data_IF_694302012918
#
_entry.id   IF_694302012918
#
_cell.length_a   1.000
_cell.length_b   1.000
_cell.length_c   1.000
_cell.angle_alpha   90.00
_cell.angle_beta   90.00
_cell.angle_gamma   90.00
#
_symmetry.space_group_name_H-M   'P 1'
#
loop_
_entity.id
_entity.type
_entity.pdbx_description
1 polymer ?
#
# COMPACT_ATOMS: atom_id res chain seq x y z
N UNK A 1 9.63 4.03 15.42
CA UNK A 1 9.00 2.48 14.33
C UNK A 1 7.65 2.18 14.70
N UNK A 2 7.43 1.81 16.31
CA UNK A 2 6.31 1.66 16.74
C UNK A 2 5.01 2.93 16.41
N UNK A 3 5.88 4.15 16.24
CA UNK A 3 4.96 5.16 15.70
C UNK A 3 4.40 5.15 14.74
N UNK A 4 5.24 4.89 13.90
CA UNK A 4 5.10 4.77 12.05
C UNK A 4 3.25 3.79 11.95
N UNK A 5 4.29 2.76 12.30
CA UNK A 5 3.29 1.56 12.14
C UNK A 5 1.29 1.33 12.61
N UNK A 6 1.64 2.29 14.04
CA UNK A 6 0.50 3.22 14.88
C UNK A 6 0.09 4.12 13.74
N UNK A 7 0.56 5.01 13.21
CA UNK A 7 -0.35 5.58 12.77
C UNK A 7 -0.47 5.24 11.30
N UNK A 8 0.68 4.50 10.87
CA UNK A 8 -0.51 3.73 9.13
C UNK A 8 -1.27 3.02 9.20
N UNK A 9 -0.99 2.25 10.32
CA UNK A 9 -2.56 1.14 10.30
C UNK A 9 -3.57 1.67 11.49
N UNK A 10 -3.48 2.99 11.72
CA UNK A 10 -4.27 3.61 12.86
C UNK A 10 -4.45 2.45 14.34
N UNK A 11 -3.21 1.89 14.46
CA UNK A 11 -3.44 0.92 15.21
C UNK A 11 -2.46 0.94 16.86
N UNK A 12 -3.22 0.63 17.58
CA UNK A 12 -2.38 0.57 19.39
C UNK A 12 -1.11 -0.34 19.47
N UNK A 13 -0.34 0.33 20.48
CA UNK A 13 0.41 -0.97 20.73
C UNK A 13 -0.19 -1.30 22.06
N UNK A 14 0.14 -2.86 22.53
CA UNK A 14 -0.54 -3.36 23.00
C UNK A 14 0.28 -3.53 24.53
N UNK A 15 1.93 -3.74 23.91
CA UNK A 15 2.54 -4.33 24.84
C UNK A 15 3.61 -3.51 24.22
N UNK A 16 4.79 -2.79 25.21
CA UNK A 16 6.01 -2.74 24.60
C UNK A 16 7.28 -2.67 25.81
N UNK A 17 8.52 -3.06 25.63
CA UNK A 17 9.36 -2.49 26.42
C UNK A 17 10.72 -2.42 25.91
N UNK A 18 12.65 -2.81 26.08
CA UNK A 18 13.22 -1.67 25.67
C UNK A 18 13.75 -3.03 24.29
N UNK A 19 13.12 -3.84 23.90
CA UNK A 19 13.34 -4.69 23.16
C UNK A 19 12.53 -5.46 21.91
N UNK A 20 11.44 -5.27 22.18
CA UNK A 20 9.76 -5.48 21.20
C UNK A 20 9.11 -5.21 22.01
N UNK A 21 8.13 -4.36 20.64
CA UNK A 21 6.65 -4.11 20.87
C UNK A 21 5.66 -4.66 19.87
N UNK A 22 4.27 -4.66 20.62
CA UNK A 22 3.37 -5.22 20.02
C UNK A 22 2.08 -4.38 19.62
N UNK A 23 2.01 -4.37 18.21
CA UNK A 23 0.94 -3.23 18.02
C UNK A 23 -0.66 -4.24 17.22
N UNK A 24 -1.33 -3.56 17.42
CA UNK A 24 -2.94 -4.58 16.98
C UNK A 24 -3.47 -2.99 16.65
N UNK A 25 -4.27 -3.45 15.45
CA UNK A 25 -5.70 -2.33 15.41
C UNK A 25 -7.04 -3.43 15.00
N UNK A 26 -7.54 -4.82 15.70
CA UNK A 26 -8.53 -5.13 15.64
C UNK A 26 -8.75 -6.06 17.07
N UNK A 27 -9.16 -7.36 17.47
CA UNK A 27 -9.28 -8.07 18.43
C UNK A 27 -8.27 -9.48 18.30
N UNK A 28 -7.15 -9.11 17.31
CA UNK A 28 -6.49 -9.90 17.53
C UNK A 28 -5.44 -9.42 18.33
N UNK A 29 -4.40 -10.50 19.36
CA UNK A 29 -3.52 -9.71 20.01
C UNK A 29 -2.44 -9.18 19.56
N UNK A 30 -1.81 -9.32 18.57
CA UNK A 30 -1.14 -8.40 17.81
C UNK A 30 -0.98 -9.00 16.17
N UNK A 31 -0.90 -7.49 15.42
CA UNK A 31 -0.85 -7.57 13.93
C UNK A 31 0.65 -7.58 13.41
N UNK A 32 1.07 -6.31 13.74
CA UNK A 32 2.58 -6.45 14.29
C UNK A 32 3.40 -6.51 15.22
N UNK A 33 4.36 -7.22 15.38
CA UNK A 33 5.24 -7.46 16.34
C UNK A 33 6.94 -7.06 15.45
N UNK A 34 7.87 -6.23 16.97
CA UNK A 34 8.83 -5.18 16.25
C UNK A 34 9.88 -5.50 17.12
N UNK A 35 10.97 -5.87 16.31
CA UNK A 35 12.05 -6.49 17.34
C UNK A 35 13.09 -5.27 17.20
N UNK A 36 13.88 -4.78 18.50
CA UNK A 36 15.12 -4.43 18.25
C UNK A 36 16.65 -4.80 18.20
N UNK A 37 16.61 -4.55 16.83
CA UNK A 37 18.26 -5.45 16.56
C UNK A 37 19.36 -4.31 17.38
N UNK A 38 20.02 -5.06 17.71
CA UNK A 38 21.27 -4.24 18.35
C UNK A 38 22.06 -3.45 17.42
N UNK A 39 22.52 -2.40 17.72
CA UNK A 39 23.23 -1.29 16.74
C UNK A 39 24.31 -1.70 15.80
N UNK A 40 24.92 -2.46 16.60
CA UNK A 40 26.57 -3.44 15.99
C UNK A 40 26.02 -4.05 14.99
N UNK A 41 24.50 -5.03 14.88
CA UNK A 41 24.18 -5.71 13.68
C UNK A 41 23.37 -4.82 12.58
N UNK A 42 23.19 -3.47 13.05
CA UNK A 42 22.53 -2.29 12.16
C UNK A 42 23.42 -1.99 11.21
N UNK A 43 23.07 -2.55 9.72
CA UNK A 43 24.17 -2.28 8.50
C UNK A 43 23.84 -0.66 8.29
N UNK A 44 25.18 0.16 8.31
CA UNK A 44 24.32 1.65 8.39
C UNK A 44 23.62 2.00 6.68
N UNK A 45 22.59 3.23 7.51
CA UNK A 45 21.86 3.53 6.41
C UNK A 45 21.34 2.54 5.30
N UNK A 46 21.31 4.00 4.15
CA UNK A 46 20.88 3.78 2.89
C UNK A 46 21.44 2.17 2.14
N UNK A 47 22.39 1.09 2.98
CA UNK A 47 22.58 -0.37 2.41
C UNK A 47 21.29 -1.27 3.23
N UNK A 48 20.48 -0.73 4.39
CA UNK A 48 20.07 -1.54 4.77
C UNK A 48 18.63 -1.39 4.17
N UNK A 49 18.46 0.17 4.03
CA UNK A 49 17.02 0.31 3.04
C UNK A 49 16.78 -0.14 1.70
N UNK A 50 18.42 -0.45 1.28
CA UNK A 50 17.97 -1.59 -0.02
C UNK A 50 18.06 -3.03 0.00
N UNK A 51 17.82 -3.19 1.03
CA UNK A 51 17.73 -4.59 1.90
C UNK A 51 17.06 -5.25 0.62
N UNK A 52 15.63 -5.01 0.94
CA UNK A 52 14.47 -5.05 -0.06
C UNK A 52 14.75 -5.87 -1.66
N UNK A 53 15.85 -5.22 -2.17
CA UNK A 53 16.12 -5.08 -3.17
C UNK A 53 16.92 -6.40 -3.83
N UNK A 54 17.33 -6.82 -2.46
CA UNK A 54 18.62 -8.05 -2.86
C UNK A 54 17.93 -9.20 -2.42
N UNK A 55 17.03 -9.71 -1.51
CA UNK A 55 16.64 -10.68 -0.21
C UNK A 55 15.24 -10.88 -0.77
N UNK A 56 14.25 -10.60 -1.55
CA UNK A 56 13.32 -11.50 -2.48
C UNK A 56 12.27 -10.83 -1.47
N UNK A 57 12.15 -10.69 -0.73
CA UNK A 57 10.44 -10.18 0.40
C UNK A 57 10.55 -8.86 -0.02
N UNK A 58 9.12 -8.75 -0.68
CA UNK A 58 8.81 -7.71 -1.29
C UNK A 58 8.12 -6.55 -0.50
N UNK A 59 7.02 -6.75 -0.35
CA UNK A 59 5.81 -5.97 0.74
C UNK A 59 5.34 -7.01 1.65
N UNK A 60 4.45 -6.52 2.82
CA UNK A 60 3.33 -6.91 3.61
C UNK A 60 2.21 -5.89 3.09
N UNK A 61 0.68 -7.18 2.81
CA UNK A 61 -0.72 -5.91 2.35
C UNK A 61 -0.88 -6.19 3.69
N UNK A 62 -2.23 -4.95 3.95
CA UNK A 62 -3.67 -4.96 4.91
C UNK A 62 -3.97 -4.32 3.89
N UNK A 63 -5.53 -5.06 3.83
CA UNK A 63 -6.98 -5.16 3.17
C UNK A 63 -7.80 -3.78 4.12
N UNK A 64 -8.48 -3.04 3.41
CA UNK A 64 -9.24 -2.64 4.05
C UNK A 64 -10.31 -2.90 3.52
N UNK A 65 -11.81 -2.98 4.10
CA UNK A 65 -13.39 -3.32 3.58
C UNK A 65 -13.74 -2.27 2.43
N UNK A 66 -13.51 -1.30 2.50
CA UNK A 66 -14.25 -0.43 1.33
C UNK A 66 -12.52 0.61 1.19
N UNK A 67 -12.87 1.22 -0.02
CA UNK A 67 -11.99 1.98 -1.31
C UNK A 67 -12.34 3.74 -0.23
N UNK A 68 -13.28 4.03 -0.05
CA UNK A 68 -13.85 4.95 1.04
C UNK A 68 -12.71 5.59 2.69
N UNK A 69 -12.33 3.75 2.98
CA UNK A 69 -11.65 4.27 3.86
C UNK A 69 -9.94 4.09 3.86
N UNK A 70 -9.70 3.29 2.69
CA UNK A 70 -8.13 3.12 1.83
C UNK A 70 -7.93 4.58 1.95
N UNK A 71 -8.94 5.74 1.23
CA UNK A 71 -8.69 7.13 0.41
C UNK A 71 -8.90 8.30 1.85
N UNK A 72 -9.82 8.05 2.84
CA UNK A 72 -9.37 8.63 4.13
C UNK A 72 -8.30 8.61 4.84
N UNK A 73 -7.99 7.08 5.55
CA UNK A 73 -6.61 6.46 5.67
C UNK A 73 -5.19 7.64 4.74
N UNK A 74 -5.32 7.05 3.51
CA UNK A 74 -4.35 8.09 2.40
C UNK A 74 -4.12 9.19 2.67
N UNK A 75 -5.23 10.37 3.29
CA UNK A 75 -5.76 11.61 3.74
C UNK A 75 -4.79 11.69 4.65
N UNK A 76 -5.35 11.05 5.83
CA UNK A 76 -4.44 11.25 7.21
C UNK A 76 -3.37 11.03 7.29
N UNK A 77 -2.66 10.27 6.48
CA UNK A 77 -1.44 10.09 6.38
C UNK A 77 -0.12 11.55 5.66
N UNK A 78 -1.24 11.63 4.61
CA UNK A 78 -0.72 13.14 4.23
C UNK A 78 -1.07 14.06 4.87
N UNK A 79 -1.44 14.52 5.66
CA UNK A 79 -1.51 15.39 6.47
C UNK A 79 -0.42 14.88 7.57
N UNK A 80 -0.33 13.85 8.15
CA UNK A 80 1.09 13.55 8.66
C UNK A 80 2.13 13.73 8.59
N UNK A 81 2.28 13.72 7.14
CA UNK A 81 3.59 13.71 6.42
C UNK A 81 4.19 12.24 6.07
N UNK A 82 3.41 11.33 6.11
CA UNK A 82 3.67 9.80 5.54
C UNK A 82 3.05 9.86 4.36
N UNK A 83 3.87 10.09 3.26
CA UNK A 83 3.55 10.12 1.81
C UNK A 83 3.91 8.21 1.21
N UNK A 84 2.79 7.84 0.14
CA UNK A 84 3.22 6.85 -1.13
C UNK A 84 4.23 6.98 -1.08
N UNK A 85 4.83 5.97 -1.69
CA UNK A 85 6.44 5.70 -2.95
C UNK A 85 5.51 5.19 -3.84
N UNK A 86 4.45 4.81 -4.20
CA UNK A 86 3.34 3.99 -5.03
C UNK A 86 2.32 3.69 -4.69
N UNK A 87 1.20 3.99 -6.08
CA UNK A 87 0.21 4.09 -6.18
C UNK A 87 -0.17 3.54 -7.52
N UNK A 88 -1.24 2.35 -6.97
CA UNK A 88 -1.59 1.49 -8.59
C UNK A 88 -2.71 0.85 -8.75
N UNK A 89 -3.09 0.96 -9.90
CA UNK A 89 -4.71 -0.49 -9.34
C UNK A 89 -3.96 -1.38 -10.40
N UNK A 90 -3.48 -2.80 -10.12
CA UNK A 90 -3.44 -3.63 -10.01
C UNK A 90 -4.26 -4.56 -10.94
N UNK A 91 -5.32 -4.10 -11.28
CA UNK A 91 -6.55 -4.68 -11.80
C UNK A 91 -7.55 -5.59 -10.38
N UNK A 92 -6.46 -6.85 -10.01
CA UNK A 92 -7.66 -7.44 -8.73
C UNK A 92 -7.90 -6.80 -7.73
N UNK A 93 -6.62 -5.19 -7.32
CA UNK A 93 -6.89 -4.55 -6.13
C UNK A 93 -6.23 -3.18 -6.90
N UNK A 94 -6.91 -2.03 -5.26
CA UNK A 94 -6.01 -0.81 -5.81
C UNK A 94 -5.51 -0.61 -4.60
N UNK A 95 -4.44 -0.19 -4.63
CA UNK A 95 -3.15 -0.35 -3.83
C UNK A 95 -2.28 0.71 -3.43
N UNK A 96 -1.87 1.27 -2.21
CA UNK A 96 -1.46 2.50 -2.38
C UNK A 96 -0.24 1.72 -0.93
N UNK A 97 0.99 2.18 -1.54
CA UNK A 97 2.74 1.55 -1.22
C UNK A 97 2.98 2.62 -0.55
N UNK A 98 3.38 2.44 0.77
CA UNK A 98 4.37 3.10 1.84
C UNK A 98 5.58 2.54 2.25
N UNK A 99 6.87 3.45 2.66
CA UNK A 99 8.13 2.66 3.07
C UNK A 99 7.98 3.14 4.48
N UNK A 100 8.39 1.99 5.36
CA UNK A 100 9.03 2.08 7.02
C UNK A 100 10.38 2.71 7.16
N UNK A 101 10.27 3.56 8.23
CA UNK A 101 11.76 4.06 8.60
C UNK A 101 12.83 3.25 8.12
N UNK A 102 12.81 1.85 8.17
CA UNK A 102 14.11 0.47 7.47
C UNK A 102 13.75 0.24 6.19
N UNK A 103 12.75 0.72 5.61
CA UNK A 103 12.72 0.73 4.10
C UNK A 103 11.94 -0.48 3.62
N UNK A 104 11.09 -1.30 5.05
CA UNK A 104 10.15 -1.95 4.64
C UNK A 104 9.11 -1.29 3.30
N UNK A 105 8.29 -2.08 2.68
CA UNK A 105 7.55 -1.66 2.11
C UNK A 105 5.80 -2.73 2.42
N UNK A 106 4.83 -1.32 2.91
CA UNK A 106 3.81 -1.37 3.27
C UNK A 106 3.08 -1.21 2.28
N UNK A 107 1.87 -2.09 1.87
CA UNK A 107 0.46 -2.07 0.98
C UNK A 107 -0.53 -1.70 1.95
N UNK A 108 -1.12 -1.06 1.67
CA UNK A 108 -2.54 -0.57 2.22
C UNK A 108 -3.62 -0.97 0.99
N UNK A 109 -4.20 -1.79 1.03
CA UNK A 109 -5.66 -1.91 -0.33
C UNK A 109 -6.98 -2.50 0.16
N UNK A 110 -7.66 -2.29 -0.83
CA UNK A 110 -9.06 -2.71 -1.19
C UNK A 110 -9.02 -3.75 -2.19
N UNK A 111 -9.83 -5.03 -2.05
CA UNK A 111 -10.18 -5.74 -3.09
C UNK A 111 -11.40 -5.13 -4.17
N UNK A 112 -11.03 -5.34 -5.43
CA UNK A 112 -11.97 -4.55 -6.66
C UNK A 112 -12.71 -5.49 -7.24
N UNK A 113 -12.83 -6.68 -6.38
CA UNK A 113 -13.70 -7.75 -7.06
C UNK A 113 -14.60 -8.11 -6.07
N UNK A 114 -15.97 -8.30 -5.55
CA UNK A 114 -16.65 -8.64 -4.19
C UNK A 114 -16.36 -10.42 -4.18
N UNK A 115 -16.13 -10.86 -5.27
CA UNK A 115 -15.77 -12.50 -5.38
C UNK A 115 -15.04 -13.12 -6.09
N UNK A 116 -14.48 -14.16 -5.45
CA UNK A 116 -13.20 -14.65 -6.24
C UNK A 116 -14.32 -15.06 -7.86
N UNK A 117 -15.26 -15.54 -7.62
CA UNK A 117 -15.54 -15.69 -8.70
C UNK A 117 -15.64 -14.55 -9.97
N UNK A 118 -15.89 -13.15 -9.62
CA UNK A 118 -15.99 -12.29 -10.53
C UNK A 118 -14.57 -11.82 -10.65
N UNK A 119 -13.44 -11.50 -9.88
CA UNK A 119 -11.95 -11.59 -10.29
C UNK A 119 -11.75 -12.98 -11.61
N UNK A 120 -12.46 -14.46 -11.50
CA UNK A 120 -11.41 -15.30 -12.43
C UNK A 120 -12.62 -14.81 -13.41
N UNK A 121 -13.55 -14.39 -14.01
CA UNK A 121 -14.52 -13.83 -14.55
C UNK A 121 -13.59 -12.83 -15.77
N UNK A 122 -13.15 -11.74 -14.64
CA UNK A 122 -12.37 -10.56 -15.22
C UNK A 122 -10.97 -11.21 -16.01
N UNK A 123 -10.26 -12.23 -15.11
CA UNK A 123 -9.22 -12.53 -15.40
C UNK A 123 -9.19 -13.63 -16.68
N UNK A 124 -10.06 -14.21 -17.31
CA UNK A 124 -10.14 -14.46 -18.54
C UNK A 124 -10.42 -13.62 -19.49
N UNK A 125 -11.24 -12.49 -19.11
CA UNK A 125 -10.65 -11.33 -20.41
C UNK A 125 -9.93 -10.94 -20.74
N UNK A 126 -8.67 -11.22 -20.60
CA UNK A 126 -7.40 -11.14 -20.86
C UNK A 126 -6.52 -9.46 -20.98
N UNK A 127 -7.74 -8.99 -20.07
CA UNK A 127 -6.50 -7.25 -19.43
C UNK A 127 -5.31 -7.83 -18.35
N UNK A 128 -5.59 -8.57 -17.69
CA UNK A 128 -4.59 -9.27 -16.87
C UNK A 128 -3.05 -9.48 -17.35
N UNK A 129 -3.37 -10.71 -18.24
CA UNK A 129 -2.37 -11.20 -19.33
C UNK A 129 -1.62 -10.14 -19.95
N UNK A 130 -2.70 -9.30 -20.62
CA UNK A 130 -1.94 -8.08 -21.25
C UNK A 130 -0.92 -6.96 -20.01
N UNK A 131 -1.46 -7.00 -19.07
CA UNK A 131 -0.92 -6.08 -18.18
C UNK A 131 -0.88 -6.67 -16.40
N UNK A 132 0.02 -7.20 -16.53
CA UNK A 132 -0.49 -8.22 -14.88
C UNK A 132 -0.08 -6.78 -13.90
N UNK A 133 0.84 -6.15 -14.03
CA UNK A 133 1.56 -5.14 -12.98
C UNK A 133 0.57 -4.16 -12.84
N UNK A 134 -0.35 -3.52 -13.70
CA UNK A 134 -1.39 -2.53 -13.42
C UNK A 134 -1.06 -1.40 -13.91
N UNK A 135 -1.99 -0.18 -13.56
CA UNK A 135 -2.00 1.45 -14.35
C UNK A 135 -1.75 2.02 -12.56
N UNK A 136 -0.87 2.93 -12.70
CA UNK A 136 -0.76 4.17 -11.39
C UNK A 136 -2.08 4.67 -12.42
N UNK A 137 -2.26 4.95 -10.64
CA UNK A 137 -3.01 6.39 -10.10
C UNK A 137 -2.48 7.59 -9.39
N UNK A 138 -3.49 8.63 -9.09
CA UNK A 138 -2.78 9.63 -8.33
C UNK A 138 -4.30 9.67 -7.12
N UNK A 139 -3.46 9.65 -6.02
CA UNK A 139 -4.62 9.49 -4.91
C UNK A 139 -4.95 10.58 -4.74
N UNK A 140 -4.65 12.38 -4.46
CA UNK A 140 -5.81 13.33 -4.53
C UNK A 140 -6.41 13.03 -5.39
N UNK A 141 -6.23 12.76 -7.16
CA UNK A 141 -7.29 12.68 -8.13
C UNK A 141 -8.46 11.49 -7.53
N UNK A 142 -7.84 9.97 -7.06
CA UNK A 142 -9.00 9.40 -6.46
C UNK A 142 -9.73 9.85 -5.04
N UNK A 143 -8.98 10.29 -4.41
CA UNK A 143 -10.05 10.93 -3.30
C UNK A 143 -10.98 11.86 -3.57
N UNK A 144 -10.43 13.12 -4.63
CA UNK A 144 -11.70 13.76 -5.43
C UNK A 144 -12.66 13.47 -5.75
N UNK A 145 -12.61 12.14 -6.47
CA UNK A 145 -13.66 11.20 -7.43
C UNK A 145 -14.74 10.74 -5.81
N UNK A 146 -13.81 10.19 -5.34
CA UNK A 146 -14.86 9.12 -4.26
C UNK A 146 -15.60 10.94 -2.85
N UNK A 147 -15.51 11.83 -3.23
CA UNK A 147 -15.84 13.09 -2.17
C UNK A 147 -16.85 13.04 -2.95
N UNK A 148 -16.66 13.41 -4.68
CA UNK A 148 -18.26 13.59 -5.61
C UNK A 148 -18.93 12.53 -5.87
N UNK A 149 -19.17 11.77 -4.87
CA UNK A 149 -19.83 10.44 -4.94
C UNK A 149 -19.96 9.65 -6.40
N UNK A 150 -18.31 9.34 -7.08
CA UNK A 150 -18.39 8.58 -7.86
C UNK A 150 -18.55 7.04 -7.44
N UNK A 151 -19.36 6.17 -8.76
CA UNK A 151 -19.43 4.59 -8.29
C UNK A 151 -18.53 4.08 -7.99
N UNK A 152 -18.53 3.02 -7.04
CA UNK A 152 -16.86 2.62 -7.20
C UNK A 152 -16.94 1.63 -8.24
N UNK A 153 -17.72 1.12 -9.12
CA UNK A 153 -18.04 0.60 -10.22
C UNK A 153 -17.37 1.12 -11.17
N UNK A 154 -16.58 2.22 -11.32
CA UNK A 154 -16.10 3.71 -12.08
C UNK A 154 -14.53 3.18 -11.41
N UNK A 155 -14.66 3.58 -10.35
CA UNK A 155 -13.38 3.79 -9.22
C UNK A 155 -12.37 2.61 -9.86
N UNK A 156 -13.25 1.38 -9.34
CA UNK A 156 -11.87 0.39 -9.52
C UNK A 156 -12.00 -0.16 -10.80
N UNK A 157 -12.22 0.48 -12.10
CA UNK A 157 -11.07 0.25 -13.41
C UNK A 157 -9.86 1.26 -12.91
N UNK A 158 -8.81 0.12 -13.94
CA UNK A 158 -7.78 0.71 -13.81
C UNK A 158 -7.83 1.80 -14.77
N UNK A 159 -6.75 3.22 -14.65
CA UNK A 159 -6.81 4.75 -14.78
C UNK A 159 -8.18 5.49 -14.55
N UNK A 160 -8.88 5.28 -13.90
CA UNK A 160 -10.03 6.08 -13.30
C UNK A 160 -9.51 7.39 -12.37
N UNK A 161 -8.28 7.22 -12.39
CA UNK A 161 -7.92 8.54 -11.36
C UNK A 161 -6.47 8.61 -11.60
N UNK A 162 -6.51 9.48 -13.29
CA UNK A 162 -4.97 9.51 -13.78
C UNK A 162 -4.33 10.69 -12.96
N UNK A 163 -2.98 11.04 -13.13
CA UNK A 163 -2.12 12.19 -12.54
C UNK A 163 -2.21 13.26 -13.46
N UNK A 164 -2.60 14.47 -13.04
CA UNK A 164 -3.02 15.39 -13.58
C UNK A 164 -1.65 16.02 -14.24
N UNK A 165 -1.92 16.46 -16.03
CA UNK A 165 -1.05 16.80 -16.84
C UNK A 165 0.03 15.83 -17.47
N UNK A 166 -0.59 14.42 -16.79
CA UNK A 166 0.48 13.49 -17.93
C UNK A 166 -0.26 11.91 -18.07
N UNK A 167 -0.28 11.61 -18.88
CA UNK A 167 -0.55 10.04 -19.36
C UNK A 167 -0.04 8.92 -17.94
N UNK A 168 -0.80 8.26 -17.34
CA UNK A 168 -1.02 7.33 -16.61
C UNK A 168 0.41 6.41 -16.86
N UNK A 169 1.41 5.89 -16.43
CA UNK A 169 2.17 4.69 -16.42
C UNK A 169 1.42 3.39 -16.34
N UNK A 170 1.81 2.36 -17.02
CA UNK A 170 0.90 1.25 -17.09
C UNK A 170 2.27 -0.09 -17.64
N UNK A 171 1.92 -0.91 -16.75
CA UNK A 171 2.77 -2.49 -17.17
C UNK A 171 3.95 -1.76 -16.49
N UNK A 172 5.16 -2.73 -17.46
CA UNK A 172 6.78 -2.27 -16.70
C UNK A 172 6.86 -0.73 -16.78
N UNK A 173 6.72 0.00 -17.27
CA UNK A 173 6.92 1.73 -17.36
C UNK A 173 6.54 2.37 -15.74
N UNK A 174 5.60 1.69 -15.21
CA UNK A 174 5.44 1.50 -13.52
C UNK A 174 6.67 1.44 -12.75
N UNK A 175 7.55 0.49 -12.95
CA UNK A 175 8.72 -0.02 -12.19
C UNK A 175 10.39 1.07 -12.85
N UNK A 176 10.44 1.37 -12.08
CA UNK A 176 11.29 2.42 -11.46
C UNK A 176 12.36 2.51 -10.23
N UNK A 177 13.27 3.04 -10.31
CA UNK A 177 13.93 2.63 -9.01
C UNK A 177 13.28 2.88 -7.96
N UNK A 178 12.61 3.94 -7.92
CA UNK A 178 11.43 4.00 -6.55
C UNK A 178 10.40 3.13 -6.28
N UNK A 179 10.38 2.24 -7.17
CA UNK A 179 8.86 1.54 -6.92
C UNK A 179 9.50 -0.11 -6.91
N UNK A 180 10.76 -0.35 -7.50
CA UNK A 180 11.31 -1.24 -7.35
C UNK A 180 11.83 -1.65 -6.19
#
# INVERSE_FOLDING_TARGET
>A
MSDWYTQVLDGMVVFADKRIAFITYDHEHHRVALIRIPRLLKIPGMFWKLHRKFWGFDHVAFTFDHLETLVTTYRRLSDAGIYPVWCINHGPTTSIYYEDPDGNRVELQVDNFASNRELMDWLVGGEFAENPIGVEFDPDVLERLVHADVPFSQLRRRGSAPPEGRKPRSGLRTLRWKTL
#
